data_IF_085618829060
#
_entry.id   IF_085618829060
#
_cell.length_a   1.000
_cell.length_b   1.000
_cell.length_c   1.000
_cell.angle_alpha   90.00
_cell.angle_beta   90.00
_cell.angle_gamma   90.00
#
_symmetry.space_group_name_H-M   'P 1'
#
loop_
_entity.id
_entity.type
_entity.pdbx_description
1 polymer ?
#
# COMPACT_ATOMS: atom_id res chain seq x y z
N UNK A 1 5.68 8.23 21.40
CA UNK A 1 5.17 7.32 20.19
C UNK A 1 6.29 6.99 19.84
N UNK A 2 7.62 7.54 19.74
CA UNK A 2 9.00 6.90 19.36
C UNK A 2 9.10 5.77 20.18
N UNK A 3 9.22 5.89 21.63
CA UNK A 3 9.35 4.66 22.71
C UNK A 3 8.85 3.35 22.71
N UNK A 4 7.47 3.82 22.23
CA UNK A 4 6.28 2.79 21.96
C UNK A 4 6.86 1.75 20.63
N UNK A 5 6.96 2.60 19.49
CA UNK A 5 7.82 2.37 18.63
C UNK A 5 8.95 1.23 18.35
N UNK A 6 10.11 2.34 19.28
CA UNK A 6 11.18 1.33 19.52
C UNK A 6 10.74 -0.49 20.21
N UNK A 7 9.97 0.18 21.39
CA UNK A 7 9.80 -1.80 21.95
C UNK A 7 8.66 -2.73 21.35
N UNK A 8 7.90 -1.95 20.64
CA UNK A 8 6.99 -3.13 19.47
C UNK A 8 7.56 -3.26 17.81
N UNK A 9 8.32 -2.41 17.28
CA UNK A 9 9.28 -2.74 16.26
C UNK A 9 10.21 -3.37 16.20
N UNK A 10 11.27 -2.48 17.20
CA UNK A 10 12.75 -3.38 17.10
C UNK A 10 12.74 -4.89 17.39
N UNK A 11 12.41 -5.43 18.45
CA UNK A 11 12.41 -7.12 18.41
C UNK A 11 11.56 -7.57 17.35
N UNK A 12 10.79 -7.07 16.68
CA UNK A 12 10.44 -7.55 15.44
C UNK A 12 11.51 -7.61 14.12
N UNK A 13 12.13 -6.59 13.76
CA UNK A 13 13.02 -6.40 12.87
C UNK A 13 14.31 -6.97 12.83
N UNK A 14 14.92 -6.67 14.85
CA UNK A 14 16.60 -7.42 14.91
C UNK A 14 16.16 -8.02 16.16
N UNK A 15 15.47 -9.72 16.14
CA UNK A 15 15.25 -10.57 16.91
C UNK A 15 16.77 -10.84 17.84
N UNK A 16 16.44 -10.73 18.94
CA UNK A 16 17.55 -10.94 20.06
C UNK A 16 18.50 -10.05 19.98
N UNK A 17 18.94 -9.09 18.87
CA UNK A 17 19.59 -8.15 18.49
C UNK A 17 18.96 -7.02 18.46
N UNK A 18 17.85 -6.48 19.18
CA UNK A 18 17.71 -5.04 18.90
C UNK A 18 17.93 -3.78 19.65
N UNK A 19 18.63 -4.38 20.60
CA UNK A 19 19.04 -3.10 21.76
C UNK A 19 17.99 -2.34 21.94
N UNK A 20 16.73 -2.82 22.48
CA UNK A 20 15.48 -1.94 22.77
C UNK A 20 15.90 -0.96 24.18
N UNK A 21 16.78 -1.13 24.88
CA UNK A 21 16.87 -0.87 26.29
C UNK A 21 17.39 0.75 25.56
N UNK A 22 18.70 0.25 24.87
CA UNK A 22 19.80 1.24 24.48
C UNK A 22 19.02 2.63 23.40
N UNK A 23 18.30 2.22 22.67
CA UNK A 23 17.44 2.96 22.04
C UNK A 23 15.90 3.87 22.25
N UNK A 24 15.51 2.74 23.62
CA UNK A 24 14.48 3.86 24.09
C UNK A 24 15.37 4.71 25.19
N UNK A 25 16.56 4.76 25.68
CA UNK A 25 17.10 5.67 26.55
C UNK A 25 17.99 6.87 25.77
N UNK A 26 18.13 6.72 24.22
CA UNK A 26 18.82 7.48 23.26
C UNK A 26 16.98 8.56 23.08
N UNK A 27 16.12 8.35 23.45
CA UNK A 27 14.56 8.86 23.11
C UNK A 27 14.27 9.46 24.00
N UNK A 28 13.87 11.02 24.47
CA UNK A 28 13.64 11.82 25.23
C UNK A 28 12.01 11.55 25.67
N UNK A 29 11.89 11.47 26.59
CA UNK A 29 10.50 11.61 27.09
C UNK A 29 9.89 12.81 27.51
N UNK A 30 10.34 13.48 26.51
CA UNK A 30 9.04 14.99 26.07
C UNK A 30 8.28 14.57 24.97
N UNK A 31 6.77 14.80 25.29
CA UNK A 31 6.24 14.86 24.53
C UNK A 31 6.39 16.28 23.45
N UNK A 32 6.72 15.53 22.41
CA UNK A 32 6.89 16.44 21.67
C UNK A 32 4.65 17.22 21.02
N UNK A 33 4.97 18.20 20.75
CA UNK A 33 3.90 18.39 20.21
C UNK A 33 3.01 18.31 19.59
N UNK A 34 1.70 17.25 19.22
CA UNK A 34 1.51 16.34 18.36
C UNK A 34 1.00 17.49 17.49
N UNK A 35 1.47 17.43 16.11
CA UNK A 35 0.94 18.47 14.62
C UNK A 35 -0.28 18.08 14.29
N UNK A 36 -1.02 19.13 14.50
CA UNK A 36 -2.33 19.24 14.28
C UNK A 36 -2.69 18.95 12.84
N UNK A 37 -2.71 17.27 12.65
CA UNK A 37 -2.87 16.85 10.85
C UNK A 37 -4.44 16.91 10.55
N UNK A 38 -4.57 17.50 8.68
CA UNK A 38 -6.03 17.75 8.93
C UNK A 38 -6.13 16.48 7.72
N UNK A 39 -7.14 15.94 7.84
CA UNK A 39 -7.53 14.74 7.14
C UNK A 39 -7.66 14.92 5.91
N UNK A 40 -7.22 14.20 5.07
CA UNK A 40 -7.22 13.79 3.75
C UNK A 40 -8.55 12.96 3.41
N UNK A 41 -9.33 13.77 2.76
CA UNK A 41 -10.62 13.21 1.80
C UNK A 41 -10.53 12.87 0.44
N UNK A 42 -11.50 12.17 -0.21
CA UNK A 42 -11.32 11.44 -1.73
C UNK A 42 -11.84 13.05 -2.33
N UNK A 43 -10.80 12.94 -3.16
CA UNK A 43 -11.43 14.11 -4.70
C UNK A 43 -10.72 15.73 -3.15
N UNK A 44 -10.04 15.83 -2.20
CA UNK A 44 -9.26 16.87 -2.15
C UNK A 44 -8.31 17.16 -3.03
N UNK A 45 -8.51 18.79 -3.28
CA UNK A 45 -7.58 19.20 -4.44
C UNK A 45 -6.42 20.29 -3.64
N UNK A 46 -5.24 19.99 -4.05
CA UNK A 46 -4.34 21.44 -3.59
C UNK A 46 -3.47 21.50 -4.82
N UNK A 47 -3.71 22.64 -5.31
CA UNK A 47 -2.87 23.57 -5.91
C UNK A 47 -1.37 24.24 -5.33
N UNK A 48 -0.45 23.40 -6.19
CA UNK A 48 1.09 23.97 -5.49
C UNK A 48 1.78 24.57 -6.46
N UNK A 49 1.08 26.15 -6.75
CA UNK A 49 1.68 27.02 -8.06
C UNK A 49 1.70 26.21 -9.10
N UNK A 50 0.62 25.97 -9.44
CA UNK A 50 -0.02 25.83 -10.97
C UNK A 50 -0.30 24.58 -11.09
N UNK A 51 -0.13 24.02 -10.55
CA UNK A 51 0.38 22.33 -10.27
C UNK A 51 -0.86 21.49 -9.24
N UNK A 52 -2.49 21.45 -9.79
CA UNK A 52 -3.07 20.89 -9.16
C UNK A 52 -2.78 18.99 -9.06
N UNK A 53 -2.82 18.80 -7.53
CA UNK A 53 -2.59 17.55 -7.26
C UNK A 53 -4.49 16.96 -6.69
N UNK A 54 -4.59 15.93 -6.87
CA UNK A 54 -6.10 15.09 -6.37
C UNK A 54 -5.97 14.43 -5.83
N UNK A 55 -6.66 13.76 -4.34
CA UNK A 55 -6.72 12.83 -3.64
C UNK A 55 -7.36 11.68 -4.02
N UNK A 56 -6.61 10.60 -4.17
CA UNK A 56 -7.71 9.14 -4.01
C UNK A 56 -7.76 8.70 -2.80
N UNK A 57 -8.35 8.31 -2.04
CA UNK A 57 -8.25 7.33 -1.33
C UNK A 57 -8.60 6.05 -1.76
N UNK A 58 -7.96 5.39 -1.71
CA UNK A 58 -7.51 3.83 -1.64
C UNK A 58 -7.26 2.85 -1.20
N UNK A 59 -8.56 2.41 -0.27
CA UNK A 59 -8.31 1.47 0.93
C UNK A 59 -7.81 -0.02 0.38
N UNK A 60 -7.08 -0.93 1.04
CA UNK A 60 -6.92 -2.35 0.41
C UNK A 60 -5.76 -2.49 1.18
N UNK A 61 -4.56 -1.75 0.21
CA UNK A 61 -3.35 -2.52 0.93
C UNK A 61 -2.93 -1.67 2.85
N UNK A 62 -3.33 -0.68 2.81
CA UNK A 62 -4.02 0.11 4.66
C UNK A 62 -5.59 0.38 4.42
N UNK A 63 -6.17 0.26 5.58
CA UNK A 63 -7.60 1.52 5.29
C UNK A 63 -7.12 2.83 5.27
N UNK A 64 -6.28 3.19 4.97
CA UNK A 64 -5.85 4.84 4.71
C UNK A 64 -4.99 5.41 3.90
N UNK A 65 -4.66 4.03 3.03
CA UNK A 65 -4.24 4.40 1.79
C UNK A 65 -4.83 4.94 0.78
N UNK A 66 -3.99 6.42 0.38
CA UNK A 66 -4.36 7.08 -0.48
C UNK A 66 -3.37 7.23 -1.88
N UNK A 67 -3.70 7.94 -3.09
CA UNK A 67 -3.16 7.73 -3.91
C UNK A 67 -3.06 9.17 -4.31
N UNK A 68 -2.20 9.91 -5.52
CA UNK A 68 -2.16 11.46 -5.50
C UNK A 68 -2.15 11.28 -7.20
N UNK A 69 -2.95 11.81 -7.48
CA UNK A 69 -3.10 12.05 -8.89
C UNK A 69 -2.69 13.65 -9.64
N UNK A 70 -1.22 13.85 -10.46
CA UNK A 70 -1.16 14.84 -10.77
C UNK A 70 -1.63 14.36 -12.83
N UNK A 71 -2.71 15.40 -13.02
CA UNK A 71 -3.05 14.93 -14.20
C UNK A 71 -2.54 16.03 -15.26
N UNK A 72 -1.93 17.18 -15.02
CA UNK A 72 -0.55 17.67 -16.05
C UNK A 72 0.59 17.02 -16.11
N UNK A 73 1.05 16.80 -14.95
CA UNK A 73 2.30 15.94 -15.81
C UNK A 73 1.80 14.37 -15.78
N UNK A 74 1.02 13.60 -16.12
CA UNK A 74 0.16 12.27 -16.21
C UNK A 74 0.82 11.59 -15.44
N UNK A 75 0.90 11.51 -14.18
CA UNK A 75 1.75 10.79 -12.73
C UNK A 75 0.67 10.42 -11.76
N UNK A 76 0.68 8.78 -11.53
CA UNK A 76 -0.64 9.01 -10.15
C UNK A 76 0.64 8.56 -9.40
N UNK A 77 1.00 8.90 -7.94
CA UNK A 77 1.73 8.84 -6.69
C UNK A 77 0.73 7.43 -6.31
N UNK A 78 1.40 6.36 -6.34
CA UNK A 78 0.26 5.37 -5.54
C UNK A 78 1.01 4.79 -4.20
N UNK A 79 1.86 5.17 -4.11
CA UNK A 79 2.57 4.62 -3.03
C UNK A 79 2.34 3.03 -3.13
N UNK A 80 1.82 2.53 -1.80
CA UNK A 80 1.61 0.63 -1.71
C UNK A 80 0.45 0.32 -2.18
N UNK A 81 -0.97 1.21 -2.73
CA UNK A 81 -1.79 1.14 -3.46
C UNK A 81 -1.26 0.37 -4.76
N UNK A 82 -0.32 0.59 -5.13
CA UNK A 82 -0.22 -0.29 -5.90
C UNK A 82 1.61 -0.06 -6.09
N UNK A 83 2.33 -1.10 -6.39
CA UNK A 83 3.26 -1.44 -6.14
C UNK A 83 3.70 -2.90 -7.19
N UNK A 84 4.89 -3.17 -7.56
CA UNK A 84 5.06 -4.56 -8.23
C UNK A 84 4.74 -5.68 -7.60
N UNK A 85 4.99 -5.73 -6.08
CA UNK A 85 3.81 -6.72 -5.45
C UNK A 85 3.52 -6.01 -3.97
N UNK A 86 2.44 -6.18 -4.08
CA UNK A 86 1.50 -5.83 -2.73
C UNK A 86 1.41 -6.92 -1.87
N UNK A 87 0.66 -7.01 -0.57
CA UNK A 87 -0.10 -7.74 0.34
C UNK A 87 -0.71 -7.35 1.01
N UNK A 88 -2.13 -8.27 1.16
CA UNK A 88 -2.96 -7.75 1.77
C UNK A 88 -3.13 -8.58 3.02
N UNK A 89 -2.90 -7.86 4.18
CA UNK A 89 -2.95 -8.42 5.32
C UNK A 89 -3.67 -9.47 5.77
N UNK A 90 -3.70 -10.68 6.40
CA UNK A 90 -4.78 -11.26 6.79
C UNK A 90 -5.14 -11.37 8.34
N UNK A 91 -6.43 -11.56 8.61
CA UNK A 91 -6.95 -10.89 9.50
C UNK A 91 -7.97 -12.21 10.00
N UNK A 92 -8.20 -12.57 11.16
CA UNK A 92 -8.82 -13.58 12.05
C UNK A 92 -10.45 -13.61 10.89
N UNK A 93 -11.11 -13.08 10.22
CA UNK A 93 -12.02 -13.42 9.21
C UNK A 93 -11.66 -13.66 7.70
N UNK A 94 -10.36 -13.94 7.78
CA UNK A 94 -9.92 -14.16 5.82
C UNK A 94 -9.62 -12.50 5.31
N UNK A 95 -9.07 -12.74 3.90
CA UNK A 95 -8.75 -11.68 3.33
C UNK A 95 -9.74 -11.61 2.25
N UNK A 96 -10.73 -12.38 1.91
CA UNK A 96 -11.71 -11.54 0.87
C UNK A 96 -12.31 -10.09 1.07
N UNK A 97 -12.89 -9.82 1.96
CA UNK A 97 -12.99 -8.67 2.26
C UNK A 97 -12.29 -7.54 1.92
N UNK A 98 -11.40 -7.53 2.43
CA UNK A 98 -9.83 -6.47 2.07
C UNK A 98 -9.68 -6.59 0.34
N UNK A 99 -9.34 -7.83 0.14
CA UNK A 99 -9.15 -8.09 -1.06
C UNK A 99 -10.21 -7.40 -2.31
N UNK A 100 -11.54 -7.08 -1.80
CA UNK A 100 -12.25 -7.24 -2.44
C UNK A 100 -12.75 -5.40 -2.12
N UNK A 101 -12.32 -4.64 -1.21
CA UNK A 101 -12.01 -3.59 -1.16
C UNK A 101 -10.79 -3.11 -2.18
N UNK A 102 -9.67 -3.43 -2.52
CA UNK A 102 -8.65 -3.39 -2.92
C UNK A 102 -8.99 -3.55 -4.36
N UNK A 103 -9.73 -4.47 -5.11
CA UNK A 103 -10.33 -4.64 -6.14
C UNK A 103 -10.95 -3.10 -6.58
N UNK A 104 -11.79 -2.96 -6.01
CA UNK A 104 -12.89 -1.27 -5.84
C UNK A 104 -11.79 -0.32 -6.10
N UNK A 105 -11.11 -0.40 -5.20
CA UNK A 105 -9.53 0.83 -5.37
C UNK A 105 -9.21 0.82 -6.67
N UNK A 106 -8.73 -0.08 -7.20
CA UNK A 106 -8.21 -0.80 -8.61
C UNK A 106 -8.84 -0.06 -9.32
N UNK A 107 -9.71 -0.73 -9.79
CA UNK A 107 -11.04 -0.01 -10.47
C UNK A 107 -11.43 1.25 -10.66
N UNK A 108 -11.49 1.91 -9.38
CA UNK A 108 -11.68 3.21 -9.08
C UNK A 108 -10.47 4.08 -9.81
N UNK A 109 -9.20 3.37 -9.64
CA UNK A 109 -7.70 4.30 -10.04
C UNK A 109 -7.96 3.73 -11.78
N UNK A 110 -8.39 2.92 -12.43
CA UNK A 110 -8.68 2.03 -13.65
C UNK A 110 -9.15 2.91 -14.47
N UNK A 111 -10.99 3.43 -13.71
CA UNK A 111 -11.33 4.21 -14.26
C UNK A 111 -11.19 5.41 -15.00
N UNK A 112 -9.93 6.13 -14.76
CA UNK A 112 -9.49 7.41 -14.56
C UNK A 112 -8.02 7.23 -15.25
N UNK A 113 -8.22 5.77 -16.07
CA UNK A 113 -6.54 5.71 -16.95
C UNK A 113 -6.07 6.42 -17.93
N UNK A 114 -7.13 7.35 -18.50
CA UNK A 114 -6.95 8.51 -19.33
C UNK A 114 -5.99 9.74 -18.96
N UNK A 115 -6.42 9.94 -17.82
CA UNK A 115 -5.73 10.97 -16.71
C UNK A 115 -4.25 10.78 -16.43
N UNK A 116 -3.63 9.28 -16.67
CA UNK A 116 -2.57 9.50 -16.17
C UNK A 116 -1.49 8.23 -17.19
N UNK A 117 -0.43 8.31 -17.27
CA UNK A 117 0.53 7.28 -18.11
C UNK A 117 1.40 6.50 -17.26
N UNK A 118 1.84 7.42 -16.02
CA UNK A 118 2.60 6.30 -14.86
C UNK A 118 2.38 6.69 -14.09
N UNK A 119 2.76 5.67 -13.03
CA UNK A 119 2.82 5.52 -11.79
C UNK A 119 4.57 5.72 -10.97
N UNK A 120 4.26 6.65 -9.78
CA UNK A 120 5.46 6.68 -8.64
C UNK A 120 4.96 5.46 -7.74
N UNK A 121 5.29 4.28 -7.51
CA UNK A 121 5.17 3.48 -6.62
C UNK A 121 6.00 3.34 -5.31
N UNK A 122 5.48 3.09 -4.35
CA UNK A 122 6.15 3.39 -3.19
C UNK A 122 7.71 2.33 -2.52
N UNK A 123 8.13 1.46 -3.37
CA UNK A 123 8.97 0.54 -3.51
C UNK A 123 9.80 0.74 -4.73
N UNK A 124 10.95 0.28 -4.65
CA UNK A 124 11.67 -0.47 -5.69
C UNK A 124 12.13 1.09 -6.84
N UNK A 125 11.57 2.14 -6.84
CA UNK A 125 12.23 3.70 -7.21
C UNK A 125 11.59 3.32 -8.70
N UNK A 126 11.46 4.31 -9.43
CA UNK A 126 11.12 4.97 -10.78
C UNK A 126 9.92 5.33 -11.05
N UNK A 127 9.51 5.48 -12.11
CA UNK A 127 8.01 5.17 -13.02
C UNK A 127 7.49 4.23 -13.49
N UNK A 128 6.81 3.40 -13.00
CA UNK A 128 6.18 2.28 -14.10
C UNK A 128 4.85 2.64 -14.91
N UNK A 129 5.14 1.47 -15.73
CA UNK A 129 4.06 2.25 -17.09
C UNK A 129 2.25 1.73 -16.14
N UNK A 130 1.39 2.21 -16.86
CA UNK A 130 -0.03 1.95 -15.80
C UNK A 130 -0.78 0.99 -16.31
N UNK A 131 -0.47 0.18 -17.15
CA UNK A 131 -0.50 -1.38 -17.12
C UNK A 131 -1.00 -2.28 -15.73
N UNK A 132 0.25 -1.96 -15.09
CA UNK A 132 -0.24 -2.97 -13.81
C UNK A 132 -1.20 -2.70 -13.08
N UNK A 133 -2.12 -1.27 -13.16
CA UNK A 133 -3.13 -1.01 -12.48
C UNK A 133 -4.28 -2.37 -13.33
N UNK A 134 -4.17 -2.48 -14.46
CA UNK A 134 -4.87 -3.46 -15.23
C UNK A 134 -4.34 -4.76 -14.86
N UNK A 135 -3.76 -5.13 -14.49
CA UNK A 135 -3.07 -6.15 -14.43
C UNK A 135 -3.84 -6.67 -12.90
N UNK A 136 -3.35 -5.54 -12.31
CA UNK A 136 -4.23 -5.84 -10.22
C UNK A 136 -5.66 -6.04 -10.14
N UNK A 137 -6.31 -4.98 -11.51
CA UNK A 137 -7.91 -5.52 -11.34
C UNK A 137 -7.89 -6.76 -12.07
N UNK A 138 -7.32 -6.97 -12.93
CA UNK A 138 -7.95 -8.50 -13.14
C UNK A 138 -7.53 -9.85 -12.67
N UNK A 139 -6.54 -9.62 -11.87
CA UNK A 139 -5.87 -10.58 -10.92
C UNK A 139 -6.80 -10.35 -9.56
N UNK A 140 -7.03 -9.23 -9.05
CA UNK A 140 -8.21 -9.26 -7.93
C UNK A 140 -9.42 -9.84 -8.66
N UNK A 141 -9.91 -9.63 -9.54
CA UNK A 141 -10.92 -9.77 -9.85
C UNK A 141 -11.47 -11.59 -10.49
N UNK A 142 -10.42 -12.12 -10.65
CA UNK A 142 -9.86 -13.19 -10.97
C UNK A 142 -9.58 -14.20 -9.68
N UNK A 143 -9.32 -13.76 -8.88
CA UNK A 143 -9.11 -14.60 -7.16
C UNK A 143 -10.05 -14.33 -6.99
N UNK A 144 -11.36 -13.53 -6.62
CA UNK A 144 -12.39 -13.33 -5.89
C UNK A 144 -13.54 -14.31 -7.09
N UNK A 145 -13.43 -14.30 -8.01
CA UNK A 145 -14.43 -14.94 -8.85
C UNK A 145 -13.89 -16.55 -8.71
N UNK A 146 -12.88 -17.14 -8.47
CA UNK A 146 -11.93 -18.10 -8.73
C UNK A 146 -11.56 -18.48 -10.10
N UNK A 147 -11.73 -17.54 -11.09
CA UNK A 147 -10.80 -17.71 -12.07
C UNK A 147 -9.36 -17.96 -11.99
N UNK A 148 -8.74 -17.30 -11.14
CA UNK A 148 -7.53 -16.92 -10.93
C UNK A 148 -7.37 -17.49 -9.33
N UNK A 149 -6.48 -18.91 -9.38
CA UNK A 149 -6.10 -19.98 -7.75
C UNK A 149 -4.58 -19.37 -7.62
N UNK A 150 -4.46 -18.90 -7.09
CA UNK A 150 -2.75 -18.18 -5.96
C UNK A 150 -2.12 -19.71 -5.36
N UNK A 151 -0.87 -19.60 -5.45
CA UNK A 151 -0.04 -20.59 -5.00
C UNK A 151 0.39 -20.37 -3.53
N UNK A 152 0.59 -21.45 -2.73
CA UNK A 152 1.38 -20.96 -1.16
C UNK A 152 2.76 -20.65 -1.71
N UNK A 153 3.48 -19.62 -1.35
CA UNK A 153 4.77 -19.53 -1.46
C UNK A 153 5.30 -19.03 -0.04
N UNK A 154 6.46 -18.91 0.49
CA UNK A 154 7.43 -18.72 1.14
C UNK A 154 8.54 -17.95 0.33
N UNK A 155 9.45 -16.50 0.46
CA UNK A 155 10.35 -15.50 -0.12
C UNK A 155 10.20 -14.44 0.89
N UNK A 156 11.67 -15.00 1.72
CA UNK A 156 11.93 -13.76 2.90
C UNK A 156 11.49 -14.33 3.93
N UNK A 157 10.57 -12.78 4.01
CA UNK A 157 9.63 -12.18 4.87
C UNK A 157 8.09 -12.53 4.61
N UNK A 158 7.41 -12.78 3.02
CA UNK A 158 6.64 -13.10 3.25
C UNK A 158 6.04 -14.79 2.92
N UNK A 159 4.57 -14.91 3.66
CA UNK A 159 4.56 -16.70 4.10
C UNK A 159 2.74 -16.09 3.59
N UNK A 160 2.40 -17.29 2.36
CA UNK A 160 0.96 -17.10 2.32
C UNK A 160 0.95 -17.44 0.68
N UNK A 161 -0.76 -17.02 0.13
CA UNK A 161 -1.24 -17.66 -0.99
C UNK A 161 -0.30 -16.20 -1.72
N UNK A 162 0.26 -16.40 -2.91
CA UNK A 162 0.53 -15.76 -4.45
C UNK A 162 0.20 -16.10 -5.06
N UNK A 163 -0.64 -14.72 -6.17
CA UNK A 163 -1.29 -14.91 -7.10
C UNK A 163 -0.60 -13.72 -8.28
N UNK A 164 -0.40 -13.99 -9.45
CA UNK A 164 0.86 -13.41 -10.46
C UNK A 164 -0.30 -12.91 -11.95
N UNK A 165 0.06 -12.11 -12.23
CA UNK A 165 -0.81 -11.60 -13.56
C UNK A 165 0.23 -10.48 -14.32
N UNK A 166 0.62 -10.68 -15.52
CA UNK A 166 1.74 -9.44 -15.72
C UNK A 166 2.51 -8.89 -14.66
N UNK A 167 2.34 -7.77 -14.85
CA UNK A 167 3.41 -6.96 -14.00
C UNK A 167 3.21 -7.33 -12.56
N UNK A 168 1.46 -8.05 -12.18
CA UNK A 168 1.54 -7.66 -10.98
C UNK A 168 1.71 -8.75 -9.91
N UNK A 169 1.74 -8.89 -8.76
CA UNK A 169 2.44 -9.98 -7.64
C UNK A 169 1.61 -9.41 -7.00
N UNK A 170 0.18 -10.69 -6.22
CA UNK A 170 -0.72 -10.34 -4.76
C UNK A 170 -0.37 -11.40 -4.01
N UNK A 171 0.03 -11.25 -2.49
CA UNK A 171 0.02 -11.70 -1.59
C UNK A 171 -1.18 -11.40 -0.87
N UNK A 172 -1.98 -13.09 -0.53
CA UNK A 172 -3.19 -13.02 0.44
C UNK A 172 -3.22 -13.97 1.24
N UNK A 173 -3.78 -14.15 2.47
CA UNK A 173 -4.05 -15.40 3.21
C UNK A 173 -2.65 -15.49 3.56
N UNK A 174 -1.67 -14.27 3.97
CA UNK A 174 -0.57 -14.41 4.63
C UNK A 174 -0.78 -15.08 6.04
N UNK A 175 0.90 -15.34 6.49
CA UNK A 175 0.51 -16.13 7.59
C UNK A 175 1.30 -14.63 8.54
N UNK A 176 0.76 -14.73 10.12
CA UNK A 176 0.73 -13.97 11.04
C UNK A 176 2.46 -14.06 11.45
#
# INVERSE_FOLDING_TARGET
MIKWYIETRVPVRFPGEGHVEALTAMVSDEDYPFFQYKPIKDGDTWDLGGRIIEALHTPGHSPGSVCFLDKANRILYSGDTVNIGIIIPNKPEGTEKDLAIYRDSIAKIWNRQEEFDKLAIGHDGGLIDKGIVKDYLDLATGILEGSIVGQYEEVGIRKGVVARLGAAELWYRCDA
#
